data_IF_576112675293
#
_entry.id   IF_576112675293
#
_cell.length_a   1.000
_cell.length_b   1.000
_cell.length_c   1.000
_cell.angle_alpha   90.00
_cell.angle_beta   90.00
_cell.angle_gamma   90.00
#
_symmetry.space_group_name_H-M   'P 1'
#
loop_
_entity.id
_entity.type
_entity.pdbx_description
1 polymer ?
#
# COMPACT_ATOMS: atom_id res chain seq x y z
N UNK A 1 -20.10 -3.89 7.75
CA UNK A 1 -18.52 -3.47 7.90
C UNK A 1 -17.86 -2.73 6.77
N UNK A 2 -18.83 -1.98 5.57
CA UNK A 2 -18.65 -1.26 4.56
C UNK A 2 -17.82 -0.19 4.94
N UNK A 3 -18.31 1.02 5.76
CA UNK A 3 -17.72 2.12 6.10
C UNK A 3 -16.68 2.69 6.66
N UNK A 4 -15.86 1.34 7.57
CA UNK A 4 -14.33 1.69 7.70
C UNK A 4 -13.53 1.36 7.14
N UNK A 5 -13.77 0.03 6.07
CA UNK A 5 -13.24 -0.76 5.11
C UNK A 5 -12.95 1.12 3.65
N UNK A 6 -13.86 1.85 3.47
CA UNK A 6 -13.65 2.85 2.61
C UNK A 6 -13.56 4.08 3.16
N UNK A 7 -13.51 4.11 4.34
CA UNK A 7 -12.51 5.35 4.57
C UNK A 7 -11.09 5.12 4.77
N UNK A 8 -11.01 3.78 5.00
CA UNK A 8 -9.59 3.27 4.61
C UNK A 8 -8.59 3.18 3.38
N UNK A 9 -9.70 2.70 2.21
CA UNK A 9 -9.29 3.14 0.93
C UNK A 9 -9.30 4.10 0.25
N UNK A 10 -10.07 5.43 1.26
CA UNK A 10 -10.21 6.74 0.41
C UNK A 10 -8.91 7.26 1.11
N UNK A 11 -8.42 7.25 2.56
CA UNK A 11 -7.03 7.89 2.86
C UNK A 11 -5.74 6.55 1.89
N UNK A 12 -5.70 5.98 1.51
CA UNK A 12 -5.08 5.19 0.49
C UNK A 12 -4.71 5.79 -0.17
N UNK A 13 -5.83 5.86 -1.40
CA UNK A 13 -6.21 6.66 -2.61
C UNK A 13 -5.33 8.19 -2.56
N UNK A 14 -5.72 8.85 -1.43
CA UNK A 14 -5.25 9.57 -1.53
C UNK A 14 -3.78 10.10 -1.04
N UNK A 15 -3.49 9.18 -0.20
CA UNK A 15 -1.72 9.02 0.05
C UNK A 15 -0.76 8.70 -1.05
N UNK A 16 -1.25 7.99 -1.80
CA UNK A 16 -0.75 7.32 -3.09
C UNK A 16 -0.96 8.32 -4.69
N UNK A 17 -2.31 9.08 -4.69
CA UNK A 17 -2.05 10.32 -5.33
C UNK A 17 -0.65 11.37 -4.77
N UNK A 18 -1.00 11.90 -3.31
CA UNK A 18 0.35 12.67 -2.80
C UNK A 18 1.60 11.76 -3.39
N UNK A 19 1.70 10.83 -3.69
CA UNK A 19 3.18 10.03 -3.52
C UNK A 19 2.90 10.68 -5.24
N UNK A 20 2.37 10.09 -6.10
CA UNK A 20 2.86 10.27 -7.57
C UNK A 20 3.02 12.06 -8.10
N UNK A 21 2.13 12.79 -7.10
CA UNK A 21 2.59 14.49 -7.47
C UNK A 21 3.63 14.58 -7.31
N UNK A 22 3.87 14.25 -6.09
CA UNK A 22 5.57 14.57 -5.72
C UNK A 22 6.29 13.81 -6.50
N UNK A 23 6.56 12.58 -6.72
CA UNK A 23 7.10 11.35 -7.48
C UNK A 23 7.05 12.65 -9.33
N UNK A 24 6.39 12.99 -9.65
CA UNK A 24 6.30 13.72 -11.11
C UNK A 24 7.04 15.39 -10.64
N UNK A 25 6.71 15.79 -9.73
CA UNK A 25 7.63 17.02 -9.11
C UNK A 25 9.33 16.89 -8.94
N UNK A 26 9.92 15.18 -8.68
CA UNK A 26 10.68 14.99 -8.31
C UNK A 26 11.32 13.71 -8.80
N UNK A 27 11.07 13.68 -10.41
CA UNK A 27 11.20 12.10 -11.03
C UNK A 27 12.37 11.46 -10.38
N UNK A 28 13.60 12.36 -10.69
CA UNK A 28 15.31 11.74 -9.95
C UNK A 28 14.68 10.87 -8.51
N UNK A 29 13.76 11.58 -7.91
CA UNK A 29 13.68 10.59 -6.52
C UNK A 29 11.89 9.71 -6.21
N UNK A 30 11.48 9.89 -7.76
CA UNK A 30 10.01 9.33 -7.94
C UNK A 30 9.97 7.77 -6.78
N UNK A 31 11.36 7.22 -6.71
CA UNK A 31 11.14 6.26 -6.34
C UNK A 31 11.10 6.23 -4.63
N UNK A 32 11.41 7.06 -3.88
CA UNK A 32 11.27 7.22 -2.84
C UNK A 32 9.76 7.54 -1.99
N UNK A 33 9.26 8.48 -2.48
CA UNK A 33 7.45 8.96 -1.76
C UNK A 33 6.93 7.77 -2.72
N UNK A 34 6.98 7.11 -3.33
CA UNK A 34 6.51 5.39 -4.11
C UNK A 34 6.47 5.00 -3.24
N UNK A 35 7.76 4.16 -2.72
CA UNK A 35 8.69 2.73 -2.09
C UNK A 35 7.82 3.47 -0.64
N UNK A 36 7.66 4.78 0.20
CA UNK A 36 7.62 5.14 1.21
C UNK A 36 6.07 4.93 1.71
N UNK A 37 5.22 5.21 0.38
CA UNK A 37 3.86 5.01 0.70
C UNK A 37 3.42 3.41 0.77
N UNK A 38 4.18 2.75 0.20
CA UNK A 38 3.95 1.19 -0.46
C UNK A 38 4.35 0.11 0.78
N UNK A 39 5.69 0.71 1.48
CA UNK A 39 6.06 0.22 2.51
C UNK A 39 5.15 1.03 3.89
N UNK A 40 4.61 2.16 4.08
CA UNK A 40 3.73 2.29 5.12
C UNK A 40 2.63 1.47 4.64
N UNK A 41 2.07 1.38 3.81
CA UNK A 41 0.75 0.50 3.92
C UNK A 41 0.87 -1.36 3.65
N UNK A 42 1.82 -1.44 3.53
CA UNK A 42 2.22 -3.08 3.80
C UNK A 42 2.83 -3.77 4.63
N UNK A 43 3.95 -2.92 5.24
CA UNK A 43 5.08 -3.08 6.23
C UNK A 43 4.15 -2.26 7.80
N UNK A 44 3.67 -1.29 7.89
CA UNK A 44 3.86 -0.45 9.10
C UNK A 44 1.91 -0.14 9.52
N UNK A 45 1.20 -0.50 8.75
CA UNK A 45 0.12 -0.47 9.15
C UNK A 45 -0.65 -1.69 9.82
N UNK A 46 0.36 -3.48 9.13
CA UNK A 46 -0.13 -4.15 9.33
C UNK A 46 0.63 -4.51 10.60
N UNK A 47 1.69 -4.25 10.80
CA UNK A 47 2.65 -4.43 12.33
C UNK A 47 2.04 -3.74 13.16
N UNK A 48 1.64 -2.72 13.13
CA UNK A 48 0.76 -2.52 14.46
C UNK A 48 -0.46 -2.93 15.10
N UNK A 49 -0.58 -4.11 14.43
CA UNK A 49 -2.17 -4.98 14.05
C UNK A 49 -0.87 -6.17 14.94
N UNK A 50 -0.40 -6.65 14.36
CA UNK A 50 0.69 -7.66 14.42
C UNK A 50 1.78 -7.88 16.04
N UNK A 51 2.34 -6.71 15.54
CA UNK A 51 3.16 -6.19 17.04
C UNK A 51 2.42 -6.46 18.44
N UNK A 52 1.58 -6.13 18.56
CA UNK A 52 0.92 -6.31 20.18
C UNK A 52 0.60 -7.57 19.87
N UNK A 53 0.08 -8.81 18.91
CA UNK A 53 -0.49 -10.04 18.95
C UNK A 53 1.04 -10.70 19.25
N UNK A 54 1.54 -10.73 18.56
CA UNK A 54 3.40 -11.07 18.59
C UNK A 54 3.90 -11.01 20.04
N UNK A 55 3.34 -9.98 20.94
CA UNK A 55 4.32 -9.82 22.75
C UNK A 55 2.97 -10.69 23.28
N UNK A 56 1.82 -10.59 22.86
CA UNK A 56 0.86 -11.32 23.47
C UNK A 56 1.24 -13.14 23.35
N UNK A 57 1.19 -13.82 22.45
CA UNK A 57 2.02 -14.25 22.22
C UNK A 57 3.15 -15.08 22.76
N UNK A 58 4.04 -14.11 23.28
CA UNK A 58 5.25 -14.33 24.30
C UNK A 58 5.14 -14.90 25.20
N UNK A 59 4.15 -15.20 25.52
CA UNK A 59 3.52 -15.61 27.11
C UNK A 59 3.28 -17.24 26.91
N UNK A 60 3.17 -17.31 25.66
CA UNK A 60 2.65 -18.60 24.81
C UNK A 60 3.13 -20.26 24.94
N UNK A 61 4.72 -19.98 24.62
CA UNK A 61 5.40 -21.24 24.33
C UNK A 61 5.49 -22.04 23.05
N UNK A 62 4.91 -23.35 23.11
CA UNK A 62 4.71 -23.88 22.00
C UNK A 62 3.75 -23.44 21.09
N UNK A 63 2.32 -22.89 21.55
CA UNK A 63 1.38 -22.28 20.96
C UNK A 63 1.76 -21.31 19.82
N UNK A 64 2.52 -20.80 20.25
CA UNK A 64 3.47 -19.48 19.35
C UNK A 64 4.02 -20.08 18.22
N UNK A 65 4.52 -21.30 17.91
CA UNK A 65 5.12 -21.44 16.52
C UNK A 65 3.75 -21.70 15.93
N UNK A 66 2.61 -22.52 16.63
CA UNK A 66 2.00 -22.92 15.63
C UNK A 66 0.97 -21.66 14.94
N UNK A 67 0.89 -20.89 16.00
CA UNK A 67 0.10 -19.44 15.36
C UNK A 67 0.85 -19.21 14.54
N UNK A 68 2.05 -18.67 14.64
CA UNK A 68 2.99 -17.95 14.06
C UNK A 68 3.16 -18.51 12.29
N UNK A 69 3.35 -19.94 12.45
CA UNK A 69 3.52 -20.78 11.21
C UNK A 69 2.15 -20.58 10.42
N UNK A 70 0.03 -20.53 11.02
CA UNK A 70 -0.53 -20.25 10.82
C UNK A 70 -0.80 -18.88 9.92
N UNK A 71 -0.20 -17.89 10.48
CA UNK A 71 -0.36 -16.78 10.05
C UNK A 71 0.69 -16.05 9.16
N UNK A 72 1.76 -17.23 9.16
CA UNK A 72 2.98 -17.00 7.93
C UNK A 72 2.42 -17.21 6.72
N UNK A 73 1.15 -18.44 6.07
CA UNK A 73 0.46 -18.69 4.99
C UNK A 73 -0.11 -17.55 4.64
N UNK A 74 -1.03 -16.69 5.36
CA UNK A 74 -1.89 -15.42 4.43
C UNK A 74 -0.79 -14.77 4.28
N UNK A 75 0.22 -14.33 5.53
CA UNK A 75 1.34 -13.49 5.08
C UNK A 75 1.91 -13.77 3.57
N UNK A 76 2.63 -14.70 3.51
CA UNK A 76 2.68 -15.54 2.30
C UNK A 76 2.35 -15.04 0.78
N UNK A 77 1.10 -15.29 1.31
CA UNK A 77 -0.12 -15.31 -0.09
C UNK A 77 -0.60 -13.54 -0.19
N UNK A 78 -0.17 -13.06 0.57
CA UNK A 78 -0.68 -11.47 0.45
C UNK A 78 0.82 -11.13 0.06
N UNK A 79 2.10 -11.02 0.31
CA UNK A 79 3.43 -11.03 -0.16
C UNK A 79 3.19 -11.28 -1.72
N UNK A 80 2.81 -12.86 -2.36
CA UNK A 80 2.67 -12.67 -3.63
C UNK A 80 1.59 -11.79 -4.45
N UNK A 81 0.64 -11.51 -3.45
CA UNK A 81 -0.31 -10.69 -4.32
C UNK A 81 0.28 -8.97 -4.21
N UNK A 82 1.08 -8.92 -3.20
CA UNK A 82 1.57 -7.38 -3.21
C UNK A 82 3.09 -7.13 -4.61
N UNK A 83 3.74 -8.28 -5.12
CA UNK A 83 4.90 -8.57 -5.97
C UNK A 83 4.26 -7.74 -7.02
N UNK A 84 3.48 -8.46 -7.66
CA UNK A 84 3.13 -7.27 -9.48
C UNK A 84 2.48 -6.04 -8.91
N UNK A 85 2.04 -5.74 -7.72
CA UNK A 85 1.28 -4.41 -7.27
C UNK A 85 2.38 -3.21 -7.13
N UNK A 86 3.99 -3.93 -6.78
CA UNK A 86 5.01 -3.30 -6.46
C UNK A 86 5.61 -2.97 -7.74
N UNK A 87 5.24 -4.05 -8.68
CA UNK A 87 6.55 -3.23 -9.64
C UNK A 87 5.63 -2.67 -10.38
N UNK A 88 4.22 -2.40 -10.95
CA UNK A 88 3.28 -2.13 -11.65
C UNK A 88 3.55 0.03 -10.95
N UNK A 89 4.17 -0.35 -9.43
CA UNK A 89 4.79 1.17 -8.89
C UNK A 89 5.72 1.65 -9.39
N UNK A 90 6.75 0.41 -9.44
CA UNK A 90 8.24 0.46 -9.69
C UNK A 90 8.41 0.87 -11.47
N UNK A 91 7.55 0.69 -12.39
CA UNK A 91 7.83 0.37 -13.59
C UNK A 91 7.38 2.41 -13.70
N UNK A 92 6.26 2.95 -13.04
CA UNK A 92 5.78 3.88 -12.96
C UNK A 92 6.70 4.99 -12.40
N UNK A 93 7.86 4.90 -11.52
CA UNK A 93 9.30 5.32 -11.07
C UNK A 93 10.10 5.52 -11.72
N UNK A 94 10.43 3.86 -12.49
CA UNK A 94 11.25 3.81 -13.57
C UNK A 94 11.43 5.06 -14.64
N UNK A 95 9.65 4.79 -15.24
CA UNK A 95 9.27 5.95 -16.65
C UNK A 95 9.30 6.74 -15.70
N UNK A 96 9.23 7.73 -14.69
CA UNK A 96 9.16 9.24 -14.40
C UNK A 96 10.78 8.98 -14.48
N UNK A 97 11.48 8.61 -13.73
CA UNK A 97 13.22 8.83 -13.93
C UNK A 97 13.46 8.74 -15.56
N UNK A 98 12.78 7.92 -16.38
CA UNK A 98 13.21 8.06 -17.60
C UNK A 98 12.86 9.27 -18.60
N UNK A 99 12.25 10.27 -17.67
CA UNK A 99 10.74 11.36 -18.36
C UNK A 99 9.49 10.57 -19.06
N UNK A 100 9.24 9.67 -18.85
CA UNK A 100 7.66 9.03 -19.39
C UNK A 100 7.27 9.26 -18.25
N UNK A 101 6.05 10.14 -18.75
CA UNK A 101 4.76 10.32 -17.24
C UNK A 101 3.67 10.06 -17.95
N UNK A 102 3.22 8.96 -19.34
CA UNK A 102 2.15 8.41 -19.41
C UNK A 102 1.81 7.32 -19.08
N UNK A 103 2.50 6.70 -18.31
CA UNK A 103 1.91 5.40 -17.02
C UNK A 103 1.42 6.22 -15.33
N UNK A 104 2.45 7.04 -15.33
CA UNK A 104 2.11 8.29 -13.63
C UNK A 104 0.84 8.50 -14.15
N UNK A 105 0.60 8.86 -15.28
CA UNK A 105 -0.94 10.18 -15.51
C UNK A 105 -1.96 9.34 -15.62
N UNK A 106 -2.28 7.93 -16.60
CA UNK A 106 -2.73 7.22 -16.38
C UNK A 106 -3.07 6.65 -15.11
N UNK A 107 -2.09 5.99 -14.26
CA UNK A 107 -2.87 6.10 -12.83
C UNK A 107 -3.40 6.99 -11.48
N UNK A 108 -2.66 8.52 -11.98
CA UNK A 108 -3.29 9.41 -11.40
C UNK A 108 -4.87 9.49 -11.93
N UNK A 109 -4.84 9.44 -12.62
CA UNK A 109 -6.41 9.68 -13.78
C UNK A 109 -7.38 8.42 -12.71
N UNK A 110 -7.00 7.55 -13.17
CA UNK A 110 -7.60 6.12 -12.52
C UNK A 110 -7.91 6.55 -10.87
N UNK A 111 -6.86 6.93 -10.41
CA UNK A 111 -7.16 7.74 -8.83
C UNK A 111 -7.78 8.66 -8.32
N UNK A 112 -7.83 9.48 -8.87
CA UNK A 112 -8.70 10.55 -9.09
C UNK A 112 -10.03 10.41 -9.06
N UNK A 113 -10.13 9.38 -10.06
CA UNK A 113 -12.12 9.05 -10.56
C UNK A 113 -12.76 8.19 -9.44
N UNK A 114 -11.45 7.38 -8.94
CA UNK A 114 -11.82 6.20 -7.84
C UNK A 114 -12.53 7.54 -6.81
N UNK A 115 -10.84 8.38 -6.23
CA UNK A 115 -11.86 9.01 -5.04
C UNK A 115 -12.50 9.89 -5.72
N UNK A 116 -13.24 10.33 -6.35
CA UNK A 116 -14.35 11.15 -6.99
C UNK A 116 -15.55 10.63 -6.88
N UNK A 117 -15.52 9.12 -7.14
CA UNK A 117 -16.77 8.19 -6.85
C UNK A 117 -16.83 7.69 -5.18
N UNK A 118 -15.75 8.09 -4.90
CA UNK A 118 -15.95 7.80 -3.02
C UNK A 118 -16.86 9.20 -2.69
N UNK A 119 -16.32 10.11 -3.31
CA UNK A 119 -16.80 11.63 -2.53
C UNK A 119 -18.44 11.79 -2.96
N UNK A 120 -18.75 11.11 -4.10
CA UNK A 120 -20.56 11.40 -4.62
C UNK A 120 -21.34 9.79 -4.42
N UNK A 121 -20.61 8.73 -3.72
CA UNK A 121 -21.19 8.03 -3.02
C UNK A 121 -21.75 8.18 -1.43
N UNK A 122 -20.98 9.16 -0.92
CA UNK A 122 -20.56 9.95 0.26
C UNK A 122 -21.21 11.02 0.44
N UNK A 123 -21.88 11.77 -0.38
CA UNK A 123 -23.02 12.68 -0.18
C UNK A 123 -23.99 12.42 -0.54
#
# INVERSE_FOLDING_TARGET
MGKLWQRITYYRHRSELWALALAKGAPCLAMLPIGFIVCFWWVVAPSLILFPIILLLENLGQLREIILALFSIPALVVLGFALPWFSGWYDIAVGLMLGRFTAASAKEKALAESIHAYRTRAS
#
